data_IF_807439250509
#
_entry.id   IF_807439250509
#
_cell.length_a   1.000
_cell.length_b   1.000
_cell.length_c   1.000
_cell.angle_alpha   90.00
_cell.angle_beta   90.00
_cell.angle_gamma   90.00
#
_symmetry.space_group_name_H-M   'P 1'
#
loop_
_entity.id
_entity.type
_entity.pdbx_description
1 polymer ?
#
# COMPACT_ATOMS: atom_id res chain seq x y z
N UNK A 1 -2.76 -0.24 -13.36
CA UNK A 1 -3.82 -0.40 -14.55
C UNK A 1 -4.64 -1.06 -14.52
N UNK A 2 -5.57 -1.73 -14.57
CA UNK A 2 -6.50 -2.88 -14.77
C UNK A 2 -7.70 -2.51 -16.03
N UNK A 3 -7.49 -3.40 -16.87
CA UNK A 3 -9.19 -3.22 -17.22
C UNK A 3 -10.30 -3.43 -16.88
N UNK A 4 -11.33 -2.35 -17.36
CA UNK A 4 -12.62 -2.54 -16.57
C UNK A 4 -13.58 -3.71 -15.84
N UNK A 5 -13.27 -3.92 -16.65
CA UNK A 5 -14.13 -5.64 -16.75
C UNK A 5 -12.81 -6.79 -15.46
N UNK A 6 -12.36 -6.65 -15.60
CA UNK A 6 -11.21 -7.12 -14.58
C UNK A 6 -10.61 -6.59 -13.04
N UNK A 7 -11.44 -5.32 -13.10
CA UNK A 7 -11.15 -4.60 -11.75
C UNK A 7 -11.46 -5.32 -10.04
N UNK A 8 -12.83 -6.07 -10.28
CA UNK A 8 -13.12 -6.62 -9.28
C UNK A 8 -12.32 -8.01 -9.01
N UNK A 9 -11.58 -8.77 -10.05
CA UNK A 9 -10.86 -9.73 -9.71
C UNK A 9 -9.46 -9.25 -8.96
N UNK A 10 -9.18 -8.15 -9.55
CA UNK A 10 -7.86 -7.59 -9.15
C UNK A 10 -8.33 -6.82 -7.36
N UNK A 11 -9.32 -6.44 -7.88
CA UNK A 11 -9.58 -6.11 -6.15
C UNK A 11 -9.85 -7.71 -5.11
N UNK A 12 -10.04 -8.27 -5.38
CA UNK A 12 -10.70 -9.80 -4.74
C UNK A 12 -8.96 -10.02 -4.80
N UNK A 13 -7.90 -10.20 -5.68
CA UNK A 13 -6.66 -10.70 -5.59
C UNK A 13 -6.05 -10.34 -4.64
N UNK A 14 -5.90 -8.90 -4.72
CA UNK A 14 -5.19 -8.64 -3.41
C UNK A 14 -6.02 -8.34 -1.85
N UNK A 15 -7.34 -8.13 -1.92
CA UNK A 15 -8.17 -8.15 -0.44
C UNK A 15 -7.75 -9.54 0.13
N UNK A 16 -7.69 -10.54 -0.56
CA UNK A 16 -7.86 -12.04 0.16
C UNK A 16 -6.11 -12.33 -0.08
N UNK A 17 -5.02 -11.48 -0.02
CA UNK A 17 -3.60 -11.66 0.16
C UNK A 17 -3.04 -12.37 -1.00
N UNK A 18 -3.49 -13.10 -2.16
CA UNK A 18 -3.04 -13.90 -2.74
C UNK A 18 -1.34 -13.59 -3.56
N UNK A 19 -1.44 -12.19 -3.35
CA UNK A 19 0.48 -11.95 -3.74
C UNK A 19 0.91 -12.21 -2.94
N UNK A 20 1.02 -12.65 -1.69
CA UNK A 20 2.45 -13.04 -0.71
C UNK A 20 1.68 -14.57 -1.01
N UNK A 21 1.00 -15.51 -1.17
CA UNK A 21 0.39 -17.00 -1.67
C UNK A 21 0.80 -17.20 -2.84
N UNK A 22 1.39 -16.98 -3.39
CA UNK A 22 2.16 -17.27 -5.03
C UNK A 22 3.66 -16.58 -5.36
N UNK A 23 4.44 -17.67 -5.53
CA UNK A 23 6.07 -17.37 -6.13
C UNK A 23 6.24 -17.02 -7.60
N UNK A 24 4.78 -16.56 -8.43
CA UNK A 24 4.79 -16.42 -9.87
C UNK A 24 5.65 -15.33 -10.26
N UNK A 25 5.67 -13.45 -9.18
CA UNK A 25 6.40 -12.54 -9.83
C UNK A 25 7.78 -12.95 -9.11
N UNK A 26 8.31 -13.72 -8.20
CA UNK A 26 9.61 -13.94 -7.86
C UNK A 26 10.50 -15.05 -9.10
N UNK A 27 9.41 -15.85 -9.40
CA UNK A 27 10.49 -16.91 -10.94
C UNK A 27 10.04 -16.17 -12.06
N UNK A 28 9.36 -15.02 -12.45
CA UNK A 28 9.20 -14.48 -13.78
C UNK A 28 10.36 -13.09 -13.03
N UNK A 29 10.93 -12.57 -12.16
CA UNK A 29 11.62 -11.78 -11.58
C UNK A 29 13.50 -12.65 -12.01
N UNK A 30 13.36 -13.54 -11.86
CA UNK A 30 14.22 -14.23 -11.31
C UNK A 30 14.98 -14.72 -12.72
N UNK A 31 14.19 -14.11 -13.85
CA UNK A 31 14.80 -15.58 -15.08
C UNK A 31 15.24 -13.87 -15.95
N UNK A 32 14.91 -12.87 -15.44
CA UNK A 32 15.79 -11.67 -16.23
C UNK A 32 15.72 -11.39 -17.37
N UNK A 33 14.70 -11.76 -17.65
CA UNK A 33 14.24 -11.39 -19.12
C UNK A 33 13.11 -10.46 -19.73
N UNK A 34 13.72 -9.64 -21.17
CA UNK A 34 13.66 -8.73 -21.41
C UNK A 34 12.67 -8.83 -22.47
N UNK A 35 11.18 -10.12 -22.43
CA UNK A 35 10.48 -9.94 -23.73
C UNK A 35 9.12 -10.54 -22.05
N UNK A 36 8.06 -11.09 -22.86
CA UNK A 36 7.17 -12.00 -22.16
C UNK A 36 7.66 -13.11 -22.03
N UNK A 37 6.86 -13.63 -20.57
CA UNK A 37 6.86 -15.05 -20.76
C UNK A 37 5.56 -15.37 -20.56
N UNK A 38 5.63 -16.71 -20.43
CA UNK A 38 4.35 -17.83 -20.55
C UNK A 38 4.66 -18.04 -18.88
N UNK A 39 3.19 -18.54 -18.56
CA UNK A 39 3.37 -19.28 -17.10
C UNK A 39 4.16 -20.92 -17.28
N UNK A 40 4.09 -21.47 -18.77
CA UNK A 40 5.00 -22.59 -18.62
C UNK A 40 6.55 -22.68 -19.13
N UNK A 41 6.71 -21.08 -19.79
CA UNK A 41 7.93 -20.54 -19.53
C UNK A 41 8.61 -20.71 -17.71
N UNK A 42 7.88 -20.43 -16.79
CA UNK A 42 8.19 -20.29 -15.46
C UNK A 42 7.85 -21.54 -14.28
N UNK A 43 6.91 -22.52 -15.04
CA UNK A 43 6.25 -23.45 -14.11
C UNK A 43 6.14 -24.56 -15.07
N UNK A 44 6.79 -25.51 -14.52
CA UNK A 44 6.07 -27.06 -15.28
C UNK A 44 4.49 -27.00 -14.92
N UNK A 45 4.23 -28.12 -15.94
CA UNK A 45 2.59 -28.13 -16.20
C UNK A 45 2.17 -28.86 -14.65
N UNK A 46 2.46 -29.46 -14.36
CA UNK A 46 2.72 -30.32 -12.92
C UNK A 46 2.36 -29.41 -11.72
N UNK A 47 3.56 -28.70 -11.78
CA UNK A 47 2.92 -27.37 -10.20
C UNK A 47 2.27 -26.61 -10.64
N UNK A 48 1.93 -26.03 -11.91
CA UNK A 48 0.63 -25.78 -12.12
C UNK A 48 -0.97 -25.50 -11.53
N UNK A 49 -0.86 -27.26 -12.02
CA UNK A 49 -2.08 -28.05 -10.86
C UNK A 49 -1.95 -27.61 -9.58
N UNK A 50 -0.80 -28.12 -9.24
CA UNK A 50 -1.00 -27.70 -8.04
C UNK A 50 -0.88 -26.05 -7.00
N UNK A 51 -0.26 -25.38 -7.63
CA UNK A 51 -0.04 -24.04 -7.36
C UNK A 51 -1.64 -23.06 -7.02
N UNK A 52 -1.35 -22.97 -5.82
CA UNK A 52 -2.79 -22.37 -5.25
C UNK A 52 -3.84 -20.94 -5.96
N UNK A 53 -2.28 -20.19 -6.66
CA UNK A 53 -2.43 -19.01 -7.35
C UNK A 53 -3.90 -19.70 -8.54
N UNK A 54 -3.48 -21.02 -9.27
CA UNK A 54 -4.11 -21.55 -10.40
C UNK A 54 -5.58 -21.77 -10.07
N UNK A 55 -5.19 -22.87 -9.22
CA UNK A 55 -6.07 -23.80 -9.01
C UNK A 55 -7.38 -23.30 -7.98
N UNK A 56 -6.90 -22.24 -7.18
CA UNK A 56 -8.27 -21.97 -6.05
C UNK A 56 -8.58 -20.26 -6.72
N UNK A 57 -7.82 -19.95 -7.32
CA UNK A 57 -8.17 -18.36 -7.52
C UNK A 57 -8.26 -17.69 -9.38
N UNK A 58 -7.79 -18.74 -9.89
CA UNK A 58 -7.72 -18.47 -11.63
C UNK A 58 -8.78 -19.31 -12.24
N UNK A 59 -8.87 -20.65 -11.62
CA UNK A 59 -9.20 -21.57 -12.56
C UNK A 59 -11.21 -21.46 -12.06
N UNK A 60 -11.66 -21.19 -10.85
CA UNK A 60 -13.10 -20.63 -10.46
C UNK A 60 -13.70 -19.56 -11.27
N UNK A 61 -12.81 -18.79 -12.03
CA UNK A 61 -13.11 -17.63 -12.57
C UNK A 61 -12.74 -18.15 -14.44
N UNK A 62 -12.89 -18.96 -15.00
CA UNK A 62 -12.36 -19.56 -15.89
C UNK A 62 -10.78 -19.13 -17.00
N UNK A 63 -10.24 -18.69 -15.63
CA UNK A 63 -8.91 -17.90 -16.49
C UNK A 63 -8.07 -19.22 -15.93
N UNK A 64 -6.76 -19.34 -16.85
CA UNK A 64 -5.59 -20.13 -16.41
C UNK A 64 -4.61 -20.43 -17.32
N UNK A 65 -4.41 -19.52 -17.74
CA UNK A 65 -3.29 -18.70 -18.74
C UNK A 65 -2.82 -18.05 -18.44
N UNK A 66 -1.47 -17.18 -18.56
CA UNK A 66 -1.07 -16.04 -18.20
C UNK A 66 0.38 -15.83 -19.51
N UNK A 67 0.64 -14.95 -19.47
CA UNK A 67 1.28 -13.83 -20.28
C UNK A 67 1.99 -12.87 -19.38
N UNK A 68 3.33 -12.99 -19.03
CA UNK A 68 3.72 -11.49 -18.46
C UNK A 68 5.44 -11.25 -18.88
N UNK A 69 5.34 -10.24 -18.50
CA UNK A 69 7.01 -8.86 -19.04
C UNK A 69 7.47 -8.56 -17.45
N UNK A 70 8.22 -8.61 -17.01
CA UNK A 70 9.11 -7.99 -15.72
C UNK A 70 9.53 -6.96 -16.05
N UNK A 71 9.62 -5.47 -15.73
CA UNK A 71 10.48 -4.46 -15.55
C UNK A 71 10.44 -3.66 -14.39
N UNK A 72 11.84 -3.70 -14.13
CA UNK A 72 12.50 -3.22 -13.12
C UNK A 72 13.11 -1.35 -13.92
N UNK A 73 12.47 -0.30 -13.08
CA UNK A 73 12.74 0.85 -13.35
C UNK A 73 13.78 1.48 -13.22
N UNK A 74 14.19 2.69 -13.11
CA UNK A 74 15.90 3.07 -12.36
C UNK A 74 15.38 3.42 -10.99
N UNK A 75 13.95 3.51 -10.92
CA UNK A 75 14.04 4.05 -9.18
C UNK A 75 14.19 2.80 -8.16
N UNK A 76 14.36 1.77 -8.37
CA UNK A 76 14.03 0.25 -8.21
C UNK A 76 12.64 0.05 -8.32
N UNK A 77 11.79 0.46 -8.70
CA UNK A 77 10.55 -0.25 -8.35
C UNK A 77 10.52 -1.12 -9.13
N UNK A 78 9.99 -2.48 -8.89
CA UNK A 78 9.81 -3.51 -9.68
C UNK A 78 8.04 -3.86 -10.31
N UNK A 79 7.88 -3.73 -11.55
CA UNK A 79 6.46 -3.61 -12.15
C UNK A 79 6.45 -4.93 -13.17
N UNK A 80 4.95 -5.59 -12.57
CA UNK A 80 4.55 -6.70 -13.58
C UNK A 80 3.61 -6.03 -14.54
N UNK A 81 3.92 -6.47 -16.04
CA UNK A 81 2.67 -6.26 -17.07
C UNK A 81 2.08 -7.93 -17.07
N UNK A 82 0.60 -7.99 -17.09
CA UNK A 82 0.37 -9.59 -16.93
C UNK A 82 -1.14 -9.53 -17.83
N UNK A 83 -0.91 -10.32 -18.36
CA UNK A 83 -2.05 -11.05 -19.53
C UNK A 83 -2.47 -12.25 -18.87
N UNK A 84 -4.32 -11.93 -18.32
CA UNK A 84 -4.54 -13.04 -17.87
C UNK A 84 -5.48 -14.32 -19.50
N UNK A 85 -5.23 -14.97 -19.43
CA UNK A 85 -6.43 -15.57 -20.43
C UNK A 85 -7.19 -17.08 -20.02
N UNK A 86 -8.12 -16.63 -20.63
CA UNK A 86 -9.45 -17.70 -20.19
C UNK A 86 -8.53 -19.59 -20.52
N UNK A 87 -8.79 -20.60 -19.75
CA UNK A 87 -8.16 -21.60 -19.32
C UNK A 87 -8.78 -22.63 -20.55
N UNK A 88 -9.87 -22.69 -21.16
CA UNK A 88 -11.04 -23.17 -22.32
C UNK A 88 -10.11 -23.20 -23.20
N UNK A 89 -9.50 -21.74 -23.55
CA UNK A 89 -8.64 -21.15 -24.79
C UNK A 89 -7.24 -21.90 -24.89
N UNK A 90 -7.21 -22.82 -24.02
CA UNK A 90 -5.02 -23.47 -24.00
C UNK A 90 -4.46 -22.29 -23.66
N UNK A 91 -2.83 -22.91 -23.62
CA UNK A 91 -1.99 -21.77 -22.95
C UNK A 91 -1.71 -20.83 -24.07
N UNK A 92 -1.04 -19.80 -23.91
CA UNK A 92 -0.91 -18.61 -24.71
C UNK A 92 0.11 -19.15 -25.49
N UNK A 93 0.32 -19.10 -26.84
CA UNK A 93 0.71 -19.51 -28.33
C UNK A 93 2.35 -18.20 -28.48
N UNK A 94 2.78 -18.70 -29.11
CA UNK A 94 4.05 -17.94 -29.30
C UNK A 94 4.06 -16.84 -30.34
N UNK A 95 2.72 -17.16 -31.24
CA UNK A 95 2.42 -15.41 -31.84
C UNK A 95 1.80 -14.50 -30.97
N UNK A 96 1.20 -14.79 -30.35
CA UNK A 96 0.68 -13.91 -29.38
C UNK A 96 2.01 -13.05 -28.33
N UNK A 97 2.76 -13.99 -27.92
CA UNK A 97 3.74 -13.59 -27.21
C UNK A 97 4.70 -12.87 -28.06
N UNK A 98 5.03 -12.68 -29.50
CA UNK A 98 5.78 -12.17 -30.56
C UNK A 98 5.56 -10.40 -30.52
N UNK A 99 3.78 -10.95 -30.80
CA UNK A 99 3.21 -9.09 -30.98
C UNK A 99 2.79 -8.82 -29.75
N UNK A 100 3.07 -9.16 -28.34
CA UNK A 100 3.04 -8.64 -26.68
C UNK A 100 4.56 -7.92 -26.85
N UNK A 101 5.77 -8.68 -27.62
CA UNK A 101 7.05 -8.33 -26.87
C UNK A 101 7.08 -6.77 -28.06
N UNK A 102 6.85 -6.71 -29.11
CA UNK A 102 6.62 -5.76 -29.96
C UNK A 102 6.03 -4.40 -28.88
N UNK A 103 5.12 -4.64 -28.08
CA UNK A 103 4.55 -3.43 -27.30
C UNK A 103 5.49 -3.21 -26.42
N UNK A 104 6.65 -4.06 -25.62
CA UNK A 104 7.51 -4.26 -24.54
C UNK A 104 7.76 -3.12 -24.65
N UNK A 105 8.74 -2.45 -25.43
CA UNK A 105 9.27 -1.42 -25.25
C UNK A 105 8.76 -0.19 -24.72
N UNK A 106 7.44 0.21 -25.55
CA UNK A 106 6.42 1.10 -25.14
C UNK A 106 6.21 1.08 -23.75
N UNK A 107 5.67 -0.07 -23.15
CA UNK A 107 5.14 -0.40 -21.91
C UNK A 107 6.52 0.10 -21.10
N UNK A 108 7.72 -0.46 -21.19
CA UNK A 108 8.56 0.01 -20.32
C UNK A 108 8.95 1.42 -19.95
N UNK A 109 8.98 1.87 -21.26
CA UNK A 109 9.05 3.62 -21.36
C UNK A 109 8.02 4.08 -20.60
N UNK A 110 6.70 3.55 -20.50
CA UNK A 110 5.45 4.46 -20.20
C UNK A 110 5.67 4.09 -18.56
N UNK A 111 6.02 3.04 -18.25
CA UNK A 111 6.58 2.72 -16.43
C UNK A 111 7.31 3.64 -16.21
N UNK A 112 8.33 3.64 -16.74
CA UNK A 112 9.79 4.28 -16.54
C UNK A 112 9.18 5.83 -16.25
N UNK A 113 8.47 6.75 -17.26
CA UNK A 113 7.85 8.16 -17.46
C UNK A 113 7.04 8.32 -15.90
N UNK A 114 6.25 6.85 -15.86
CA UNK A 114 5.48 7.14 -14.70
C UNK A 114 6.12 7.46 -13.11
N UNK A 115 7.18 6.40 -13.32
CA UNK A 115 7.70 6.19 -11.99
C UNK A 115 8.79 7.97 -11.73
N UNK A 116 9.46 8.40 -12.88
CA UNK A 116 9.81 9.53 -12.80
C UNK A 116 8.33 10.64 -12.63
N UNK A 117 7.45 10.78 -13.17
CA UNK A 117 6.57 11.39 -12.39
C UNK A 117 6.40 11.38 -11.09
N UNK A 118 5.92 10.39 -10.16
CA UNK A 118 5.74 9.86 -9.30
C UNK A 118 6.97 10.60 -8.38
N UNK A 119 8.09 10.22 -8.51
CA UNK A 119 9.58 10.94 -7.97
C UNK A 119 9.28 12.04 -7.87
N UNK A 120 9.11 13.36 -8.77
CA UNK A 120 9.15 14.56 -9.45
C UNK A 120 7.79 14.84 -8.13
N UNK A 121 6.85 14.14 -8.06
CA UNK A 121 5.54 14.82 -6.91
C UNK A 121 5.94 14.19 -5.91
N UNK A 122 6.53 13.73 -5.35
CA UNK A 122 7.34 13.58 -3.60
C UNK A 122 8.16 14.37 -3.33
N UNK A 123 9.48 15.01 -4.49
CA UNK A 123 10.46 15.91 -4.89
C UNK A 123 9.52 16.97 -4.15
N UNK A 124 8.24 17.85 -5.00
CA UNK A 124 7.75 19.08 -4.52
C UNK A 124 7.72 19.28 -3.08
N UNK A 125 6.83 17.79 -2.80
CA UNK A 125 6.25 17.62 -1.51
C UNK A 125 7.69 17.70 -0.66
N UNK A 126 8.75 17.42 -0.53
CA UNK A 126 9.81 17.75 0.55
C UNK A 126 10.99 18.89 0.24
N UNK A 127 10.07 20.06 -1.00
CA UNK A 127 10.59 20.96 -1.08
C UNK A 127 9.47 22.19 -0.44
N UNK A 128 8.50 21.37 0.04
CA UNK A 128 7.44 22.13 0.44
C UNK A 128 7.79 22.44 2.43
N UNK A 129 8.57 21.04 2.31
CA UNK A 129 8.69 21.31 3.92
C UNK A 129 10.30 22.48 4.25
N UNK A 130 10.83 22.54 2.91
CA UNK A 130 11.74 23.08 3.51
C UNK A 130 11.91 24.81 3.53
N UNK A 131 10.50 25.26 2.89
CA UNK A 131 9.60 26.08 2.86
C UNK A 131 9.25 26.54 4.58
N UNK A 132 9.52 25.65 5.16
CA UNK A 132 8.80 25.70 6.84
C UNK A 132 10.43 25.50 7.30
N UNK A 133 11.40 25.38 7.26
CA UNK A 133 12.60 25.18 8.07
C UNK A 133 12.60 23.34 8.78
N UNK A 134 11.81 22.55 7.32
CA UNK A 134 12.01 21.12 8.18
C UNK A 134 13.04 20.48 7.21
N UNK A 135 13.87 20.09 7.33
CA UNK A 135 14.71 19.13 6.43
C UNK A 135 14.13 17.66 5.93
N UNK A 136 13.99 17.34 5.27
CA UNK A 136 13.34 16.11 4.69
C UNK A 136 14.00 15.21 3.59
N UNK A 137 14.17 13.74 3.82
CA UNK A 137 14.64 12.90 2.64
C UNK A 137 13.43 11.85 2.27
N UNK A 138 13.38 11.68 1.16
CA UNK A 138 12.58 10.89 0.52
C UNK A 138 13.42 9.77 0.63
N UNK A 139 13.21 8.34 0.98
CA UNK A 139 13.82 7.27 1.24
C UNK A 139 12.89 6.18 0.27
N UNK A 140 13.87 5.26 -0.43
CA UNK A 140 13.43 4.18 -1.51
C UNK A 140 13.06 2.88 0.13
N UNK A 141 12.76 1.96 -0.53
CA UNK A 141 12.06 0.36 0.43
C UNK A 141 13.36 -0.26 0.94
N UNK A 142 14.44 0.08 0.41
CA UNK A 142 15.90 0.19 0.98
C UNK A 142 17.34 0.72 1.78
N UNK A 143 15.87 1.74 1.81
CA UNK A 143 16.55 3.06 2.67
C UNK A 143 16.99 4.04 2.20
N UNK A 144 17.36 3.74 0.78
CA UNK A 144 18.70 4.34 -0.61
C UNK A 144 17.89 5.45 -0.65
N UNK A 145 18.51 6.24 -0.31
CA UNK A 145 17.80 8.19 -1.01
C UNK A 145 17.62 8.60 -1.93
N UNK A 146 16.83 9.13 -2.56
CA UNK A 146 15.80 8.94 -3.90
C UNK A 146 15.82 10.75 -3.94
N UNK A 147 15.67 11.39 -3.01
CA UNK A 147 15.95 12.84 -2.94
C UNK A 147 16.04 13.22 -2.08
N UNK A 148 16.15 14.59 -1.28
CA UNK A 148 16.27 15.59 -0.36
C UNK A 148 15.95 16.71 -0.94
N UNK A 149 16.05 17.44 0.37
CA UNK A 149 16.02 18.97 0.24
C UNK A 149 17.00 19.62 0.74
N UNK A 150 17.03 21.02 0.44
CA UNK A 150 17.86 21.75 1.23
C UNK A 150 18.62 21.98 2.33
N UNK A 151 17.26 21.76 3.25
CA UNK A 151 17.71 21.68 4.54
C UNK A 151 18.14 20.21 5.06
N UNK A 152 17.89 19.23 4.14
CA UNK A 152 18.57 17.69 5.03
C UNK A 152 19.94 17.51 4.14
N UNK A 153 19.60 18.26 3.10
CA UNK A 153 21.48 17.80 2.45
C UNK A 153 22.27 18.91 3.18
N UNK A 154 22.24 19.76 4.03
CA UNK A 154 23.07 20.68 4.78
C UNK A 154 23.06 19.66 6.09
N UNK A 155 22.63 19.00 6.13
CA UNK A 155 22.64 17.85 7.60
C UNK A 155 23.94 16.66 7.10
N UNK A 156 24.03 16.33 6.02
CA UNK A 156 25.11 15.45 5.85
C UNK A 156 26.22 15.58 5.67
N UNK A 157 27.14 14.22 5.87
CA UNK A 157 28.76 14.69 7.06
C UNK A 157 28.44 14.98 8.43
N UNK A 158 27.33 15.55 8.85
CA UNK A 158 27.53 15.79 10.36
C UNK A 158 26.63 14.82 11.09
N UNK A 159 25.45 14.81 10.95
CA UNK A 159 24.14 14.55 11.56
C UNK A 159 23.80 13.21 10.34
N UNK A 160 23.92 13.10 9.18
CA UNK A 160 23.18 12.01 8.44
C UNK A 160 24.34 11.85 7.56
N UNK A 161 25.10 10.60 6.70
CA UNK A 161 25.61 9.66 6.08
C UNK A 161 25.02 9.68 4.51
N UNK A 162 25.92 10.06 3.81
CA UNK A 162 25.87 9.74 2.41
C UNK A 162 26.44 8.02 2.20
N UNK A 163 25.59 7.21 2.24
CA UNK A 163 26.08 5.91 2.16
C UNK A 163 25.36 5.17 0.74
N UNK A 164 25.22 3.76 0.92
CA UNK A 164 24.00 2.84 0.01
C UNK A 164 22.54 3.21 0.39
N UNK A 165 22.61 3.69 1.92
CA UNK A 165 21.57 3.81 2.92
C UNK A 165 21.14 5.49 3.56
N UNK A 166 20.20 5.75 3.55
CA UNK A 166 20.20 6.60 4.28
C UNK A 166 20.91 6.24 5.73
N UNK A 167 21.69 6.83 6.83
CA UNK A 167 22.01 6.79 7.95
C UNK A 167 22.28 7.67 8.43
N UNK A 168 22.12 7.70 10.08
CA UNK A 168 22.34 8.82 10.84
C UNK A 168 24.37 8.60 11.31
N UNK A 169 25.01 9.59 11.62
CA UNK A 169 26.16 9.39 11.83
C UNK A 169 26.55 9.07 13.09
N UNK A 170 25.66 8.99 14.26
CA UNK A 170 25.54 8.49 15.45
C UNK A 170 24.86 7.02 15.61
N UNK A 171 25.92 6.04 16.27
CA UNK A 171 25.44 4.22 15.71
C UNK A 171 24.26 4.09 16.58
N UNK A 172 24.13 5.23 18.27
CA UNK A 172 22.66 4.93 18.53
C UNK A 172 21.65 4.69 17.89
N UNK A 173 21.83 6.12 17.05
CA UNK A 173 20.60 7.34 16.96
C UNK A 173 20.09 5.88 15.34
N UNK A 174 21.25 5.60 14.77
CA UNK A 174 21.25 4.93 13.69
C UNK A 174 20.82 3.15 14.22
N UNK A 175 20.58 2.76 14.91
CA UNK A 175 20.10 1.54 15.47
C UNK A 175 18.78 1.55 15.62
N UNK A 176 18.27 0.65 15.21
CA UNK A 176 16.60 1.05 15.16
C UNK A 176 16.09 -0.32 16.40
N UNK A 177 16.98 -1.12 17.28
CA UNK A 177 16.79 -1.63 18.26
C UNK A 177 16.70 -0.52 19.31
N UNK A 178 17.42 0.52 19.29
CA UNK A 178 17.89 1.60 20.49
C UNK A 178 17.00 2.47 20.25
N UNK A 179 16.49 3.17 19.05
CA UNK A 179 15.73 4.01 18.56
C UNK A 179 14.20 4.14 19.37
N UNK A 180 13.68 4.67 20.41
CA UNK A 180 12.78 4.50 21.02
C UNK A 180 11.57 5.31 20.30
N UNK A 181 9.91 4.67 19.94
CA UNK A 181 9.09 5.43 19.22
C UNK A 181 8.68 6.67 20.35
N UNK A 182 8.53 7.50 20.00
CA UNK A 182 7.98 9.01 20.28
C UNK A 182 7.07 8.76 21.07
N UNK A 183 6.92 8.91 22.39
CA UNK A 183 5.34 8.44 23.06
C UNK A 183 4.43 8.85 22.33
N UNK A 184 3.64 7.82 22.10
CA UNK A 184 1.96 8.74 22.10
C UNK A 184 0.87 9.64 22.63
N UNK A 185 1.41 10.66 22.98
CA UNK A 185 0.53 11.62 24.13
C UNK A 185 -1.11 11.56 23.71
N UNK A 186 -1.80 10.81 24.19
CA UNK A 186 -3.23 11.11 24.03
C UNK A 186 -3.55 12.35 24.19
N UNK A 187 -4.27 13.43 23.64
CA UNK A 187 -5.03 14.17 23.46
C UNK A 187 -5.79 14.58 24.99
N UNK A 188 -4.85 15.75 25.64
CA UNK A 188 -5.83 16.00 27.21
C UNK A 188 -7.74 15.25 26.91
N UNK A 189 -8.03 15.99 26.32
CA UNK A 189 -9.38 15.90 26.11
C UNK A 189 -10.27 14.52 26.29
N UNK A 190 -9.51 13.63 25.59
CA UNK A 190 -9.19 12.21 25.23
C UNK A 190 -9.49 11.60 26.47
N UNK A 191 -8.57 12.12 27.88
CA UNK A 191 -8.92 11.59 29.39
C UNK A 191 -9.54 12.14 30.35
N UNK A 192 -10.66 12.66 29.63
CA UNK A 192 -11.57 13.66 30.42
C UNK A 192 -12.74 12.29 30.86
N UNK A 193 -13.32 12.44 32.61
CA UNK A 193 -13.91 11.57 33.10
C UNK A 193 -15.54 11.80 32.18
N UNK A 194 -15.76 12.50 31.47
CA UNK A 194 -16.94 12.97 30.23
C UNK A 194 -16.60 12.20 29.13
N UNK A 195 -15.20 12.12 28.44
CA UNK A 195 -15.39 10.97 27.55
C UNK A 195 -15.10 9.41 28.04
N UNK A 196 -14.32 9.21 29.50
CA UNK A 196 -14.25 7.93 29.35
C UNK A 196 -15.81 7.31 29.86
N UNK A 197 -16.50 8.11 30.64
CA UNK A 197 -18.08 7.53 30.48
C UNK A 197 -19.07 7.80 28.85
N UNK A 198 -19.13 8.38 28.63
CA UNK A 198 -18.84 8.52 26.63
C UNK A 198 -18.16 7.33 26.24
N UNK A 199 -17.16 6.73 26.03
CA UNK A 199 -16.83 5.17 25.74
C UNK A 199 -17.14 4.03 25.96
N UNK A 200 -17.65 4.32 27.78
CA UNK A 200 -18.17 2.85 28.31
C UNK A 200 -19.64 3.18 27.46
N UNK A 201 -20.47 4.26 27.36
CA UNK A 201 -21.61 4.01 27.01
C UNK A 201 -21.84 3.65 25.32
N UNK A 202 -20.84 3.37 24.67
CA UNK A 202 -20.70 3.12 23.12
C UNK A 202 -20.36 2.12 23.89
N UNK A 203 -19.66 1.12 24.21
CA UNK A 203 -19.13 -0.30 24.39
C UNK A 203 -20.73 -0.88 25.06
N UNK A 204 -20.97 0.03 25.94
CA UNK A 204 -22.14 -0.77 26.22
C UNK A 204 -23.31 -1.16 25.59
N UNK A 205 -23.56 0.14 24.84
CA UNK A 205 -24.61 0.13 23.92
C UNK A 205 -24.19 -0.75 22.25
N UNK A 206 -23.24 -1.13 22.53
CA UNK A 206 -22.91 -2.25 21.06
C UNK A 206 -22.65 -3.44 21.77
N UNK A 207 -23.45 -3.86 23.10
CA UNK A 207 -23.36 -5.45 23.65
C UNK A 207 -21.99 -5.87 23.85
N UNK A 208 -20.76 -4.93 23.91
CA UNK A 208 -19.63 -4.77 23.97
C UNK A 208 -18.77 -6.26 22.91
N UNK A 209 -19.56 -6.03 21.57
CA UNK A 209 -19.32 -6.36 20.32
C UNK A 209 -18.92 -5.49 19.34
N UNK A 210 -17.82 -5.60 18.67
CA UNK A 210 -17.80 -4.98 17.43
C UNK A 210 -18.98 -4.82 16.02
N UNK A 211 -19.20 -3.36 15.75
CA UNK A 211 -20.63 -3.04 15.33
C UNK A 211 -19.71 -3.42 13.80
N UNK A 212 -19.11 -3.57 13.37
CA UNK A 212 -18.52 -3.85 11.87
C UNK A 212 -18.77 -5.30 11.56
N UNK A 213 -18.00 -6.02 12.28
CA UNK A 213 -17.70 -7.12 12.43
C UNK A 213 -18.13 -8.64 13.71
N UNK A 214 -19.05 -7.61 14.47
CA UNK A 214 -19.59 -8.80 15.73
C UNK A 214 -18.36 -9.48 16.54
N UNK A 215 -17.30 -8.95 16.19
CA UNK A 215 -16.17 -9.55 17.65
C UNK A 215 -16.16 -9.49 18.39
N UNK A 216 -16.57 -10.17 19.36
CA UNK A 216 -16.65 -9.67 20.75
C UNK A 216 -15.81 -9.22 21.80
N UNK A 217 -15.43 -8.78 22.92
CA UNK A 217 -14.79 -7.76 23.35
C UNK A 217 -14.87 -8.21 24.80
N UNK A 218 -14.24 -8.41 25.89
CA UNK A 218 -13.88 -8.90 26.72
C UNK A 218 -12.71 -10.22 26.77
N UNK A 219 -12.68 -10.46 28.18
CA UNK A 219 -11.43 -11.78 28.10
C UNK A 219 -11.64 -12.75 27.33
N UNK A 220 -10.07 -12.84 26.74
CA UNK A 220 -10.18 -14.06 25.68
C UNK A 220 -10.77 -13.73 24.51
N UNK A 221 -11.12 -12.18 24.11
CA UNK A 221 -12.11 -11.39 23.18
C UNK A 221 -11.34 -10.08 22.60
N UNK A 222 -11.73 -9.49 21.54
CA UNK A 222 -10.64 -8.48 21.03
C UNK A 222 -11.06 -7.34 21.85
N UNK A 223 -9.80 -6.19 21.74
CA UNK A 223 -9.75 -5.35 21.97
C UNK A 223 -10.88 -4.04 21.30
N UNK A 224 -11.78 -3.61 22.09
CA UNK A 224 -12.71 -2.71 21.93
C UNK A 224 -12.59 -0.92 21.70
N UNK A 225 -12.77 -0.25 20.97
CA UNK A 225 -12.11 1.22 20.88
C UNK A 225 -14.03 1.76 20.42
N UNK A 226 -14.12 2.51 21.38
CA UNK A 226 -15.42 4.12 20.64
C UNK A 226 -14.84 4.98 19.83
N UNK A 227 -15.18 4.90 18.25
CA UNK A 227 -14.70 5.67 17.26
C UNK A 227 -15.99 6.61 17.18
N UNK A 228 -15.32 7.78 16.80
CA UNK A 228 -16.01 9.00 16.27
C UNK A 228 -17.03 8.79 15.03
N UNK A 229 -17.80 8.44 14.87
CA UNK A 229 -18.93 8.33 13.40
C UNK A 229 -18.48 9.64 12.55
N UNK A 230 -18.94 10.69 13.17
CA UNK A 230 -18.34 12.42 12.78
C UNK A 230 -17.28 12.45 13.37
N UNK A 231 -16.20 12.18 12.61
CA UNK A 231 -14.57 13.02 13.62
C UNK A 231 -15.04 14.13 14.10
N UNK A 232 -13.78 14.52 15.48
CA UNK A 232 -13.93 15.37 16.04
C UNK A 232 -13.25 16.71 15.04
N UNK A 233 -12.75 16.39 14.10
CA UNK A 233 -11.89 17.60 13.20
C UNK A 233 -12.81 18.16 12.17
N UNK A 234 -14.36 17.51 12.39
CA UNK A 234 -14.97 17.55 11.32
C UNK A 234 -16.67 18.07 12.09
N UNK A 235 -16.87 18.54 13.25
CA UNK A 235 -17.55 18.95 13.83
C UNK A 235 -18.43 18.05 14.72
N UNK A 236 -17.71 16.91 14.48
CA UNK A 236 -18.68 15.82 15.73
C UNK A 236 -18.27 15.96 17.49
N UNK A 237 -19.32 15.96 17.67
CA UNK A 237 -19.67 15.94 19.65
C UNK A 237 -18.68 14.91 19.94
N UNK A 238 -18.34 15.30 20.75
CA UNK A 238 -17.30 14.59 21.43
C UNK A 238 -17.54 13.20 22.30
N UNK A 239 -18.64 13.64 23.03
CA UNK A 239 -19.35 12.98 24.03
C UNK A 239 -20.85 12.64 23.51
N UNK A 240 -21.30 12.98 22.43
CA UNK A 240 -22.71 12.10 21.97
C UNK A 240 -22.24 10.64 21.84
N UNK A 241 -22.81 9.76 22.78
CA UNK A 241 -23.12 8.66 22.18
C UNK A 241 -23.55 7.94 20.93
N UNK A 242 -24.54 8.93 20.33
CA UNK A 242 -24.74 8.53 18.94
C UNK A 242 -23.85 8.75 17.96
N UNK A 243 -22.76 9.89 18.41
CA UNK A 243 -21.44 10.05 17.54
C UNK A 243 -20.48 9.05 17.77
N UNK A 244 -21.01 7.73 18.43
CA UNK A 244 -19.76 6.82 18.97
C UNK A 244 -19.87 5.36 18.20
N UNK A 245 -19.26 5.08 17.74
CA UNK A 245 -19.14 3.50 17.18
C UNK A 245 -18.31 2.74 17.54
N UNK A 246 -18.91 1.52 18.65
CA UNK A 246 -17.61 0.39 18.69
C UNK A 246 -17.02 -0.40 17.69
N UNK A 247 -15.92 -0.02 17.56
CA UNK A 247 -15.00 -1.26 16.63
C UNK A 247 -13.68 -2.14 17.54
N UNK A 248 -13.66 -3.02 16.67
CA UNK A 248 -12.10 -3.92 17.20
C UNK A 248 -11.08 -3.03 16.80
N UNK A 249 -9.56 -3.47 16.74
CA UNK A 249 -8.79 -2.73 16.33
C UNK A 249 -8.70 -2.71 15.09
N UNK A 250 -8.55 -3.97 14.65
CA UNK A 250 -8.75 -4.10 12.94
C UNK A 250 -9.54 -3.08 11.93
N UNK A 251 -10.85 -3.29 12.17
CA UNK A 251 -11.83 -2.89 11.57
C UNK A 251 -11.99 -0.93 12.44
N UNK A 252 -11.28 -0.91 13.26
CA UNK A 252 -11.33 0.63 13.67
C UNK A 252 -9.51 0.85 12.57
N UNK A 253 -8.60 0.48 12.51
CA UNK A 253 -7.34 0.60 11.94
C UNK A 253 -7.91 1.09 9.81
N UNK A 254 -8.61 0.10 9.74
CA UNK A 254 -9.20 -0.38 8.47
C UNK A 254 -10.28 1.39 8.24
N UNK A 255 -10.77 1.75 9.05
CA UNK A 255 -11.55 3.61 8.97
C UNK A 255 -10.65 3.94 8.88
N UNK A 256 -9.63 4.34 9.08
CA UNK A 256 -8.58 5.32 9.53
C UNK A 256 -7.83 4.91 8.58
N UNK A 257 -7.12 4.76 7.70
CA UNK A 257 -6.78 4.18 6.72
C UNK A 257 -7.41 4.46 5.67
N UNK A 258 -8.73 4.38 5.52
CA UNK A 258 -9.79 4.69 4.14
C UNK A 258 -10.16 6.23 4.46
N UNK A 259 -10.33 6.89 5.31
CA UNK A 259 -10.62 8.21 5.48
C UNK A 259 -9.06 9.38 5.09
N UNK A 260 -8.15 8.95 5.49
CA UNK A 260 -6.62 9.16 5.15
C UNK A 260 -6.71 9.03 3.57
N UNK A 261 -6.83 8.15 2.94
CA UNK A 261 -7.03 8.02 1.62
C UNK A 261 -8.23 9.12 0.97
N UNK A 262 -9.65 8.74 1.00
CA UNK A 262 -10.54 9.43 0.79
C UNK A 262 -9.77 11.05 0.62
N UNK A 263 -9.19 11.43 2.23
CA UNK A 263 -8.71 13.21 2.61
C UNK A 263 -7.29 13.38 0.92
N UNK A 264 -6.63 12.28 1.22
CA UNK A 264 -5.44 12.86 -0.07
C UNK A 264 -6.24 12.92 -1.15
N UNK A 265 -7.07 12.29 -1.43
CA UNK A 265 -7.74 12.08 -2.67
C UNK A 265 -8.24 13.51 -3.45
N UNK A 266 -9.22 14.12 -2.04
CA UNK A 266 -9.64 15.22 -2.27
C UNK A 266 -9.25 16.72 -2.01
N UNK A 267 -8.13 16.21 -1.37
CA UNK A 267 -6.99 17.35 -1.26
C UNK A 267 -5.95 17.61 -2.94
N UNK A 268 -5.83 16.05 -3.72
CA UNK A 268 -5.23 16.20 -4.90
C UNK A 268 -6.53 16.88 -5.99
N UNK A 269 -7.32 16.75 -5.63
CA UNK A 269 -8.59 17.13 -6.64
C UNK A 269 -8.84 18.78 -6.56
N UNK A 270 -8.34 19.04 -5.10
CA UNK A 270 -8.36 20.85 -4.61
C UNK A 270 -7.97 21.48 -5.52
N UNK A 271 -6.38 20.80 -6.08
CA UNK A 271 -4.78 21.40 -6.01
C UNK A 271 -5.05 20.99 -7.48
N UNK A 272 -6.16 20.75 -8.69
CA UNK A 272 -5.95 21.02 -9.74
C UNK A 272 -6.43 22.80 -10.38
N UNK A 273 -5.71 23.40 -10.32
CA UNK A 273 -6.26 24.46 -10.82
C UNK A 273 -7.42 23.89 -12.39
N UNK A 274 -8.18 24.59 -12.56
CA UNK A 274 -9.05 24.25 -14.00
C UNK A 274 -7.92 24.53 -15.21
N UNK A 275 -7.81 23.40 -15.77
CA UNK A 275 -7.33 23.40 -17.38
C UNK A 275 -8.32 24.54 -18.15
N UNK A 276 -8.69 25.34 -18.33
CA UNK A 276 -9.43 26.26 -19.51
C UNK A 276 -8.64 26.04 -20.68
#
# INVERSE_FOLDING_TARGET
MTSPGFEQGTAEYVAEGWPARTDRAARLFAKQHSGFLTDLDVYTPAEIEVEPVFRDFLRPRGLGWGVASAVTVPSGDRLIFNVERAFARGPVTRDVVARLDALRPHLARAATMSARLRLQTVRAAAQALDVVGVPAAILGRQLQVLAVNAGCEALFGYTVQEARRFALTHPEADNPRTARPMPKTADAELQTPEHRAWRLAVLQRAGWCCEDCGAQGGRGGVRLFADHVIERQDGGALTDPNNGRCLCGSCHTRKTVAERARRMAVRSAAAEPGRG
#
